data_IF_321487136791
#
_entry.id   IF_321487136791
#
_cell.length_a   1.000
_cell.length_b   1.000
_cell.length_c   1.000
_cell.angle_alpha   90.00
_cell.angle_beta   90.00
_cell.angle_gamma   90.00
#
_symmetry.space_group_name_H-M   'P 1'
#
loop_
_entity.id
_entity.type
_entity.pdbx_description
1 polymer ?
#
# COMPACT_ATOMS: atom_id res chain seq x y z
N UNK A 1 0.83 17.46 -33.11
CA UNK A 1 1.61 16.46 -32.31
C UNK A 1 0.63 14.93 -32.45
N UNK A 2 1.62 14.48 -32.87
CA UNK A 2 0.92 12.87 -33.43
C UNK A 2 0.39 11.82 -31.83
N UNK A 3 -0.76 11.58 -31.96
CA UNK A 3 -1.15 10.67 -30.63
C UNK A 3 -0.53 9.63 -30.65
N UNK A 4 0.22 9.44 -29.58
CA UNK A 4 1.33 8.22 -29.33
C UNK A 4 0.39 6.92 -29.34
N UNK A 5 0.84 6.36 -30.46
CA UNK A 5 0.42 4.98 -30.75
C UNK A 5 -0.05 3.98 -29.81
N UNK A 6 0.16 4.44 -28.34
CA UNK A 6 0.19 3.09 -27.53
C UNK A 6 -0.12 3.93 -25.79
N UNK A 7 -0.26 3.21 -24.68
CA UNK A 7 0.23 3.39 -23.33
C UNK A 7 1.67 3.19 -22.90
N UNK A 8 2.17 4.10 -22.11
CA UNK A 8 3.82 3.65 -21.81
C UNK A 8 3.14 3.53 -20.05
N UNK A 9 3.68 2.47 -19.63
CA UNK A 9 4.06 2.30 -18.38
C UNK A 9 4.92 1.69 -17.71
N UNK A 10 5.43 1.59 -16.62
CA UNK A 10 7.19 1.32 -16.25
C UNK A 10 6.70 0.20 -14.84
N UNK A 11 7.83 -1.11 -15.04
CA UNK A 11 7.89 -2.26 -14.05
C UNK A 11 7.98 -1.35 -12.46
N UNK A 12 7.52 -2.19 -11.90
CA UNK A 12 7.54 -1.87 -10.13
C UNK A 12 8.42 -2.94 -9.61
N UNK A 13 9.23 -2.69 -8.56
CA UNK A 13 9.89 -3.53 -8.09
C UNK A 13 9.65 -4.57 -7.24
N UNK A 14 7.92 -4.66 -7.01
CA UNK A 14 7.02 -5.38 -6.20
C UNK A 14 6.30 -6.64 -7.47
N UNK A 15 6.13 -7.95 -6.92
CA UNK A 15 5.71 -8.43 -7.85
C UNK A 15 3.92 -8.53 -8.04
N UNK A 16 3.37 -7.91 -7.01
CA UNK A 16 2.18 -7.18 -6.74
C UNK A 16 1.62 -6.12 -8.33
N UNK A 17 2.91 -5.20 -8.75
CA UNK A 17 3.10 -4.34 -9.59
C UNK A 17 2.84 -4.72 -10.81
N UNK A 18 3.68 -6.11 -10.99
CA UNK A 18 4.26 -6.46 -11.88
C UNK A 18 2.80 -7.03 -12.28
N UNK A 19 2.55 -7.72 -11.75
CA UNK A 19 1.04 -8.69 -11.96
C UNK A 19 -0.19 -7.51 -12.56
N UNK A 20 -0.20 -6.53 -11.91
CA UNK A 20 -0.94 -5.55 -12.17
C UNK A 20 -1.04 -4.87 -13.61
N UNK A 21 0.55 -4.51 -14.09
CA UNK A 21 0.85 -4.13 -15.26
C UNK A 21 0.31 -5.17 -15.80
N UNK A 22 0.77 -6.32 -15.92
CA UNK A 22 0.58 -7.38 -17.29
C UNK A 22 -1.12 -7.87 -17.29
N UNK A 23 -1.61 -7.19 -16.24
CA UNK A 23 -3.24 -7.30 -16.39
C UNK A 23 -3.88 -6.09 -17.10
N UNK A 24 -3.13 -4.87 -16.76
CA UNK A 24 -3.52 -3.45 -17.66
C UNK A 24 -2.86 -3.67 -19.11
N UNK A 25 -2.10 -5.05 -18.95
CA UNK A 25 -1.64 -4.35 -20.03
C UNK A 25 -2.76 -5.42 -21.18
N UNK A 26 -3.20 -6.91 -20.73
CA UNK A 26 -3.72 -7.63 -21.06
C UNK A 26 -5.24 -6.88 -21.54
N UNK A 27 -5.93 -6.40 -20.60
CA UNK A 27 -7.43 -5.86 -20.85
C UNK A 27 -7.35 -4.70 -21.36
N UNK A 28 -6.43 -3.61 -21.74
CA UNK A 28 -6.43 -2.59 -23.21
C UNK A 28 -6.26 -3.29 -24.36
N UNK A 29 -5.19 -4.08 -24.48
CA UNK A 29 -4.84 -4.88 -25.50
C UNK A 29 -5.71 -5.37 -26.24
N UNK A 30 -6.55 -6.75 -24.99
CA UNK A 30 -8.14 -7.37 -25.81
C UNK A 30 -9.11 -6.33 -26.08
N UNK A 31 -9.63 -5.22 -25.31
CA UNK A 31 -10.68 -4.62 -25.43
C UNK A 31 -10.01 -3.81 -26.22
N UNK A 32 -9.61 -3.08 -26.63
CA UNK A 32 -9.42 -1.54 -27.34
C UNK A 32 -8.27 -1.92 -28.59
N UNK A 33 -7.17 -3.03 -28.65
CA UNK A 33 -6.62 -2.83 -29.33
C UNK A 33 -5.40 -1.80 -29.24
N UNK A 34 -5.20 -1.22 -28.12
CA UNK A 34 -4.42 0.06 -28.16
C UNK A 34 -2.99 -0.66 -27.68
N UNK A 35 -1.76 -0.19 -28.20
CA UNK A 35 -0.77 -1.48 -27.54
C UNK A 35 -0.34 -0.74 -26.02
N UNK A 36 0.19 -1.40 -25.09
CA UNK A 36 0.33 -0.91 -24.27
C UNK A 36 1.98 -1.80 -24.12
N UNK A 37 3.25 -0.82 -23.80
CA UNK A 37 4.01 -0.70 -23.54
C UNK A 37 4.37 -0.61 -21.95
N UNK A 38 5.06 -2.14 -21.54
CA UNK A 38 5.79 -2.14 -19.83
C UNK A 38 7.12 -1.75 -20.11
N UNK A 39 7.79 -0.83 -19.70
CA UNK A 39 9.60 -0.37 -19.83
C UNK A 39 9.90 -0.81 -18.14
N UNK A 40 11.46 -0.52 -18.25
CA UNK A 40 12.47 -1.12 -17.18
C UNK A 40 11.43 -0.68 -16.05
N UNK A 41 11.95 -1.32 -14.99
CA UNK A 41 11.64 -1.22 -13.66
C UNK A 41 12.08 0.36 -13.05
N UNK A 42 11.29 0.88 -12.09
CA UNK A 42 11.43 2.48 -11.40
C UNK A 42 10.80 2.16 -10.34
N UNK A 43 11.40 2.86 -9.20
CA UNK A 43 10.92 3.06 -8.01
C UNK A 43 9.60 3.81 -7.84
N UNK A 44 9.22 4.10 -7.17
CA UNK A 44 7.42 5.05 -6.98
C UNK A 44 7.49 6.02 -7.19
N UNK A 45 8.85 6.55 -6.81
CA UNK A 45 8.82 7.99 -6.81
C UNK A 45 9.38 8.57 -8.74
N UNK A 46 10.36 7.85 -9.06
CA UNK A 46 11.11 7.94 -10.17
C UNK A 46 9.35 8.20 -11.32
N UNK A 47 9.18 6.92 -10.96
CA UNK A 47 7.69 6.55 -11.86
C UNK A 47 7.26 7.31 -12.00
N UNK A 48 6.75 8.01 -10.35
CA UNK A 48 5.51 9.18 -10.38
C UNK A 48 5.84 10.33 -10.94
N UNK A 49 7.60 10.62 -11.19
CA UNK A 49 7.93 11.79 -11.63
C UNK A 49 7.80 11.44 -13.16
N UNK A 50 7.85 10.74 -13.79
CA UNK A 50 7.72 10.42 -15.12
C UNK A 50 6.44 10.65 -15.69
N UNK A 51 5.42 10.51 -14.58
CA UNK A 51 4.28 10.36 -15.02
C UNK A 51 3.60 11.88 -14.94
N UNK A 52 4.39 12.40 -14.20
CA UNK A 52 3.80 14.09 -13.90
C UNK A 52 4.39 14.88 -14.93
N UNK A 53 5.58 13.93 -15.77
CA UNK A 53 6.83 15.43 -16.34
C UNK A 53 5.98 15.69 -17.55
N UNK A 54 6.13 16.83 -17.84
CA UNK A 54 5.74 18.00 -19.33
C UNK A 54 5.86 16.45 -20.26
N UNK A 55 7.01 15.88 -20.74
CA UNK A 55 7.13 15.19 -21.42
C UNK A 55 6.18 14.10 -21.75
N UNK A 56 5.50 13.80 -20.93
CA UNK A 56 4.58 12.84 -20.68
C UNK A 56 4.99 11.53 -21.12
N UNK A 57 6.66 11.48 -20.32
CA UNK A 57 6.93 10.00 -20.71
C UNK A 57 6.68 8.59 -20.04
N UNK A 58 5.18 8.96 -18.79
CA UNK A 58 4.35 7.60 -18.38
C UNK A 58 3.44 8.01 -18.40
N UNK A 59 2.19 7.04 -18.98
CA UNK A 59 0.78 7.29 -18.78
C UNK A 59 -0.20 6.94 -17.63
N UNK A 60 0.09 5.96 -17.03
CA UNK A 60 -0.21 5.20 -15.61
C UNK A 60 0.70 4.59 -15.30
N UNK A 61 0.31 4.62 -13.69
CA UNK A 61 1.14 3.99 -12.87
C UNK A 61 0.12 2.93 -11.51
N UNK A 62 0.98 1.52 -11.69
CA UNK A 62 -0.28 1.34 -10.01
C UNK A 62 0.82 1.57 -8.84
N UNK A 63 0.01 1.94 -7.98
CA UNK A 63 0.19 2.54 -6.64
C UNK A 63 -0.61 1.85 -5.39
N UNK A 64 0.02 2.37 -4.31
CA UNK A 64 -0.91 2.64 -2.86
C UNK A 64 -1.38 4.03 -2.97
N UNK A 65 -2.67 4.51 -2.56
CA UNK A 65 -2.84 5.57 -2.08
C UNK A 65 -1.97 6.03 -0.82
N UNK A 66 -2.22 5.23 0.20
CA UNK A 66 -0.74 5.37 1.31
C UNK A 66 0.53 6.48 0.91
N UNK A 67 1.60 5.50 -0.27
CA UNK A 67 2.03 5.93 -1.14
C UNK A 67 2.49 7.32 -1.41
N UNK A 68 0.96 7.36 -1.80
CA UNK A 68 0.82 8.86 -2.66
C UNK A 68 0.75 9.94 -1.81
N UNK A 69 0.24 9.39 -0.57
CA UNK A 69 0.06 10.84 0.78
C UNK A 69 1.31 10.83 1.63
N UNK A 70 2.04 9.67 1.48
CA UNK A 70 3.24 9.98 2.67
C UNK A 70 4.28 10.26 1.78
N UNK A 71 4.73 9.63 1.03
CA UNK A 71 6.40 9.06 -0.10
C UNK A 71 6.07 9.92 -1.16
N UNK A 72 5.06 10.42 -1.74
CA UNK A 72 4.79 11.56 -2.94
C UNK A 72 4.62 12.90 -2.29
N UNK A 73 3.44 13.07 -1.83
CA UNK A 73 3.24 14.39 -1.27
C UNK A 73 4.04 14.94 -0.34
N UNK A 74 4.26 13.93 0.93
CA UNK A 74 5.21 14.37 2.20
C UNK A 74 4.17 15.02 3.38
N UNK A 75 2.88 14.20 2.84
CA UNK A 75 1.91 14.62 3.84
C UNK A 75 1.66 13.40 4.90
N UNK A 76 0.93 13.61 6.03
CA UNK A 76 0.63 12.31 6.90
C UNK A 76 -1.04 11.93 7.27
N UNK A 77 -1.04 11.08 7.80
CA UNK A 77 -3.14 11.20 8.01
C UNK A 77 -3.38 12.15 8.90
N UNK A 78 -2.48 12.53 9.43
CA UNK A 78 -3.07 14.15 10.01
C UNK A 78 -3.70 15.41 9.40
N UNK A 79 -3.18 15.28 8.60
CA UNK A 79 -3.18 16.20 7.38
C UNK A 79 -4.90 16.02 6.76
N UNK A 80 -5.18 14.88 7.23
CA UNK A 80 -6.46 14.89 6.09
C UNK A 80 -8.24 15.17 6.31
N UNK A 81 -8.22 15.88 5.79
CA UNK A 81 -9.77 16.53 6.49
C UNK A 81 -10.45 15.20 7.05
N UNK A 82 -10.98 15.94 8.39
CA UNK A 82 -12.11 15.47 9.33
C UNK A 82 -13.38 15.05 7.90
N UNK A 83 -13.83 13.61 8.39
CA UNK A 83 -14.80 13.05 7.38
C UNK A 83 -14.40 12.82 5.61
N UNK A 84 -13.22 13.00 5.89
CA UNK A 84 -12.79 12.45 4.20
C UNK A 84 -11.52 11.24 4.55
N UNK A 85 -11.72 10.41 3.53
CA UNK A 85 -11.17 9.19 3.38
C UNK A 85 -9.99 9.39 3.10
N UNK A 86 -8.64 8.92 3.47
CA UNK A 86 -6.81 8.52 3.09
C UNK A 86 -7.20 9.12 1.09
N UNK A 87 -8.25 8.18 0.94
CA UNK A 87 -8.36 7.69 -0.88
C UNK A 87 -8.65 8.96 -1.27
N UNK A 88 -9.58 9.28 -0.62
CA UNK A 88 -10.91 10.61 -1.60
C UNK A 88 -9.59 12.00 -1.81
N UNK A 89 -9.15 12.09 -0.48
CA UNK A 89 -8.47 13.13 -0.39
C UNK A 89 -6.81 13.19 -0.99
N UNK A 90 -6.12 12.14 -1.34
CA UNK A 90 -5.23 11.77 -2.08
C UNK A 90 -5.96 12.23 -3.61
N UNK A 91 -7.11 11.24 -3.80
CA UNK A 91 -7.37 11.38 -5.62
C UNK A 91 -7.97 12.73 -5.93
N UNK A 92 -8.41 13.48 -4.92
CA UNK A 92 -8.74 15.10 -4.71
C UNK A 92 -7.35 16.08 -5.31
N UNK A 93 -6.17 15.84 -4.60
CA UNK A 93 -4.86 16.30 -4.75
C UNK A 93 -4.17 15.82 -5.86
N UNK A 94 -4.67 14.58 -6.27
CA UNK A 94 -3.98 13.98 -7.60
C UNK A 94 -4.50 15.00 -8.52
N UNK A 95 -5.96 14.87 -8.57
CA UNK A 95 -6.87 16.34 -9.63
C UNK A 95 -6.17 17.10 -9.72
N UNK A 96 -6.24 18.02 -8.57
CA UNK A 96 -6.06 19.19 -8.66
C UNK A 96 -4.65 19.95 -8.57
N UNK A 97 -3.63 19.29 -8.21
CA UNK A 97 -2.44 19.18 -8.53
C UNK A 97 -1.54 18.71 -9.63
N UNK A 98 -2.09 17.31 -9.64
CA UNK A 98 -0.64 16.77 -10.91
C UNK A 98 -1.45 16.17 -11.98
N UNK A 99 -2.69 16.45 -12.50
CA UNK A 99 -3.74 16.96 -13.43
C UNK A 99 -3.71 14.93 -13.29
N UNK A 100 -3.91 14.09 -13.03
CA UNK A 100 -4.26 13.24 -12.76
C UNK A 100 -5.18 12.23 -11.85
N UNK A 101 -5.80 10.87 -11.58
CA UNK A 101 -6.75 10.49 -11.20
C UNK A 101 -6.69 9.00 -10.96
N UNK A 102 -7.04 8.62 -9.61
CA UNK A 102 -7.14 7.39 -8.94
C UNK A 102 -8.46 6.53 -9.59
N UNK A 103 -8.47 5.17 -10.42
CA UNK A 103 -9.10 4.18 -11.09
C UNK A 103 -9.87 3.68 -10.03
N UNK A 104 -9.78 3.93 -8.77
CA UNK A 104 -10.91 2.98 -7.76
C UNK A 104 -9.36 2.78 -7.06
N UNK A 105 -10.42 1.35 -6.09
CA UNK A 105 -9.32 0.40 -4.79
C UNK A 105 -9.86 -0.88 -5.82
N UNK A 106 -8.03 -1.37 -5.83
CA UNK A 106 -7.78 -2.79 -6.81
C UNK A 106 -8.45 -3.80 -5.97
N UNK A 107 -8.82 -3.19 -4.41
CA UNK A 107 -9.31 -4.63 -3.06
C UNK A 107 -8.21 -4.98 -2.56
N UNK A 108 -6.88 -4.81 -2.64
CA UNK A 108 -5.41 -4.95 -1.97
C UNK A 108 -5.19 -4.18 -1.16
N UNK A 109 -5.39 -4.69 0.22
CA UNK A 109 -5.25 -3.21 1.64
C UNK A 109 -3.68 -3.57 2.18
N UNK A 110 -2.86 -3.15 1.42
CA UNK A 110 -1.26 -3.20 2.32
C UNK A 110 -1.23 -2.69 3.57
N UNK A 111 -1.72 -2.51 4.77
CA UNK A 111 -1.87 -1.74 5.76
C UNK A 111 -0.83 -2.25 6.54
N UNK A 112 -0.30 -1.69 7.35
CA UNK A 112 0.70 -2.15 8.52
C UNK A 112 -0.31 -2.95 9.71
N UNK A 113 0.24 -3.93 10.05
CA UNK A 113 -0.42 -4.91 11.10
C UNK A 113 0.50 -4.95 11.90
N UNK A 114 -0.42 -5.82 13.17
CA UNK A 114 0.18 -6.14 14.50
C UNK A 114 0.12 -7.67 14.51
N UNK A 115 1.48 -8.81 14.31
CA UNK A 115 1.25 -9.98 14.22
C UNK A 115 1.50 -10.61 15.43
N UNK A 116 1.35 -11.91 15.92
CA UNK A 116 1.96 -12.25 17.16
C UNK A 116 2.38 -13.88 17.16
N UNK A 117 3.36 -14.17 17.94
CA UNK A 117 3.56 -15.52 17.88
C UNK A 117 2.31 -16.63 18.27
N UNK A 118 2.85 -17.51 17.62
CA UNK A 118 2.41 -18.80 17.94
C UNK A 118 2.24 -18.82 19.79
N UNK A 119 2.88 -18.82 19.99
CA UNK A 119 3.08 -18.20 22.05
C UNK A 119 2.23 -17.67 22.63
N UNK A 120 2.13 -16.58 22.18
CA UNK A 120 1.23 -15.74 22.42
C UNK A 120 0.07 -16.21 22.35
N UNK A 121 -0.14 -16.52 20.81
CA UNK A 121 -1.50 -17.07 20.88
C UNK A 121 -1.89 -18.19 22.03
N UNK A 122 -1.05 -18.75 22.06
CA UNK A 122 -1.46 -19.94 22.76
C UNK A 122 -1.39 -19.61 24.31
N UNK A 123 -0.49 -18.88 25.03
CA UNK A 123 -0.62 -18.53 26.44
C UNK A 123 -1.70 -17.44 26.54
N UNK A 124 -2.46 -16.65 25.54
CA UNK A 124 -3.19 -15.44 25.72
C UNK A 124 -4.47 -15.13 25.10
N UNK A 125 -4.17 -15.86 23.64
CA UNK A 125 -5.64 -15.72 23.27
C UNK A 125 -5.93 -14.27 22.55
N UNK A 126 -5.47 -13.42 22.26
CA UNK A 126 -5.53 -12.51 21.83
C UNK A 126 -6.39 -12.60 20.44
N UNK A 127 -7.30 -11.72 20.34
CA UNK A 127 -8.58 -11.63 19.12
C UNK A 127 -7.65 -9.73 18.16
N UNK A 128 -7.10 -9.25 18.68
CA UNK A 128 -7.52 -7.75 18.56
C UNK A 128 -6.64 -7.33 19.22
N UNK A 129 -5.74 -6.38 18.67
CA UNK A 129 -4.96 -5.07 19.63
C UNK A 129 -5.00 -5.16 20.88
N UNK A 130 -6.08 -4.34 20.76
CA UNK A 130 -6.36 -4.68 22.19
C UNK A 130 -6.44 -5.36 23.85
N UNK A 131 -6.81 -6.42 23.35
CA UNK A 131 -6.30 -7.67 24.25
C UNK A 131 -4.47 -7.93 24.29
N UNK A 132 -3.87 -6.98 24.15
CA UNK A 132 -2.53 -7.00 24.35
C UNK A 132 -2.02 -6.00 25.30
N UNK A 133 -3.44 -5.13 25.79
CA UNK A 133 -3.13 -4.10 26.23
C UNK A 133 -2.88 -4.49 28.66
N UNK A 134 -3.39 -5.63 29.11
CA UNK A 134 -3.20 -6.05 30.09
C UNK A 134 -2.10 -6.91 30.43
N UNK A 135 -1.45 -7.27 29.05
CA UNK A 135 -0.20 -8.31 28.89
C UNK A 135 0.89 -7.52 28.28
N UNK A 136 1.20 -6.73 27.71
CA UNK A 136 2.12 -5.84 27.20
C UNK A 136 3.31 -6.09 27.67
N UNK A 137 3.21 -5.85 29.06
CA UNK A 137 4.36 -5.74 30.21
C UNK A 137 5.43 -7.34 30.29
N UNK A 138 4.78 -7.87 29.75
CA UNK A 138 5.40 -9.37 29.25
C UNK A 138 5.88 -9.26 28.04
N UNK A 139 5.83 -8.58 26.97
CA UNK A 139 6.08 -8.90 25.41
C UNK A 139 6.89 -8.36 25.11
N UNK A 140 7.58 -9.11 24.08
CA UNK A 140 8.50 -7.95 23.58
C UNK A 140 8.52 -7.81 22.16
N UNK A 141 8.34 -6.21 21.89
CA UNK A 141 8.02 -5.82 20.24
C UNK A 141 9.24 -5.80 19.62
N UNK A 142 9.01 -5.92 18.29
CA UNK A 142 9.99 -5.59 17.09
C UNK A 142 9.28 -5.33 16.03
N UNK A 143 9.92 -4.07 15.57
CA UNK A 143 9.53 -3.72 14.26
C UNK A 143 11.04 -3.21 13.29
N UNK A 144 10.27 -2.52 12.49
CA UNK A 144 11.81 -2.01 11.22
C UNK A 144 12.34 -0.64 11.95
N UNK A 145 13.42 -0.21 11.64
CA UNK A 145 13.72 0.78 12.42
C UNK A 145 13.00 1.83 12.13
N UNK A 146 12.21 2.26 11.03
CA UNK A 146 11.65 3.61 10.67
C UNK A 146 10.73 3.24 11.43
N UNK A 147 10.02 2.34 11.74
CA UNK A 147 8.81 2.65 13.05
C UNK A 147 9.25 3.05 14.31
N UNK A 148 10.09 3.04 14.68
CA UNK A 148 10.71 3.90 15.66
C UNK A 148 11.32 5.21 15.45
N UNK A 149 11.15 5.93 14.15
CA UNK A 149 11.59 7.22 14.33
C UNK A 149 10.32 8.13 14.66
N UNK A 150 10.50 9.43 14.80
CA UNK A 150 9.22 10.60 15.32
C UNK A 150 8.83 11.07 14.78
N UNK A 151 9.25 10.72 13.21
CA UNK A 151 8.14 11.83 12.32
C UNK A 151 7.46 10.89 11.54
N UNK A 152 5.68 11.33 11.49
CA UNK A 152 4.59 10.66 11.36
C UNK A 152 3.90 10.11 12.26
N UNK A 153 2.56 10.00 12.19
CA UNK A 153 1.39 9.51 12.85
C UNK A 153 1.33 7.94 13.24
N UNK A 154 1.97 7.07 11.83
CA UNK A 154 2.01 5.78 12.12
C UNK A 154 3.46 4.96 12.58
N UNK A 155 3.78 5.74 14.20
CA UNK A 155 5.14 5.18 14.18
C UNK A 155 4.47 4.54 16.08
N UNK A 156 5.83 4.28 16.25
CA UNK A 156 5.91 2.93 18.00
C UNK A 156 5.40 4.07 19.11
N UNK A 157 5.52 5.27 19.02
CA UNK A 157 5.24 6.74 20.41
C UNK A 157 3.80 6.55 20.17
N UNK A 158 3.22 6.86 18.79
CA UNK A 158 1.69 7.24 18.55
C UNK A 158 0.87 5.97 18.89
N UNK A 159 1.37 5.02 18.16
CA UNK A 159 0.74 3.18 18.52
C UNK A 159 0.62 3.00 19.72
N UNK A 160 1.94 3.10 20.76
CA UNK A 160 1.93 2.75 22.13
C UNK A 160 0.66 3.63 22.93
N UNK A 161 0.96 4.53 22.65
CA UNK A 161 -0.27 5.75 23.18
C UNK A 161 -1.47 5.73 23.19
N UNK A 162 -2.36 5.19 21.54
CA UNK A 162 -3.45 5.32 21.36
C UNK A 162 -3.45 3.89 21.56
N UNK A 163 -3.53 3.22 21.86
CA UNK A 163 -3.61 1.78 21.93
C UNK A 163 -3.78 1.19 24.04
N UNK A 164 -2.60 2.71 24.70
CA UNK A 164 -2.29 2.43 25.83
C UNK A 164 -1.29 0.64 26.22
N UNK A 165 -0.65 0.75 25.34
CA UNK A 165 0.73 -0.60 25.11
C UNK A 165 1.83 0.01 26.31
N UNK A 166 2.10 -0.73 26.95
CA UNK A 166 3.61 -0.76 27.65
C UNK A 166 4.51 -2.10 27.39
N UNK A 167 4.78 -2.55 26.85
CA UNK A 167 5.81 -3.47 25.84
C UNK A 167 6.77 -3.46 27.06
N UNK A 168 7.67 -4.63 27.52
CA UNK A 168 8.71 -5.56 28.45
C UNK A 168 9.53 -4.60 27.97
N UNK A 169 9.64 -4.80 26.30
CA UNK A 169 10.86 -4.24 25.19
C UNK A 169 10.55 -4.01 23.95
N UNK A 170 10.96 -2.96 23.40
CA UNK A 170 10.53 -2.35 22.35
C UNK A 170 12.23 -2.28 21.41
N UNK A 171 12.32 -3.02 19.98
CA UNK A 171 13.69 -3.12 19.59
C UNK A 171 13.54 -3.08 18.09
N UNK A 172 13.91 -2.35 17.25
CA UNK A 172 14.11 -2.34 15.79
C UNK A 172 14.73 -4.21 15.24
N UNK A 173 14.73 -4.37 14.34
CA UNK A 173 15.08 -5.64 13.45
C UNK A 173 15.12 -5.27 11.81
N UNK A 174 16.53 -5.42 11.61
CA UNK A 174 16.25 -5.54 9.95
C UNK A 174 15.30 -6.05 9.38
N UNK A 175 14.39 -5.54 8.19
CA UNK A 175 13.39 -5.88 7.15
C UNK A 175 13.82 -7.50 6.90
N UNK A 176 15.26 -8.01 6.42
CA UNK A 176 15.50 -9.24 5.96
C UNK A 176 15.76 -10.00 6.80
N UNK A 177 15.96 -9.63 8.24
CA UNK A 177 15.93 -10.63 9.30
C UNK A 177 14.55 -10.79 10.43
N UNK A 178 13.76 -9.98 10.14
CA UNK A 178 12.12 -9.93 10.56
C UNK A 178 11.84 -11.15 11.06
N UNK A 179 11.55 -11.70 10.02
CA UNK A 179 10.98 -13.13 10.07
C UNK A 179 11.86 -14.55 10.75
N UNK A 180 13.16 -14.77 10.22
CA UNK A 180 14.62 -15.42 11.28
C UNK A 180 14.43 -14.83 12.71
N UNK A 181 14.45 -13.72 13.12
CA UNK A 181 14.15 -13.23 14.46
C UNK A 181 13.13 -13.56 15.14
N UNK A 182 12.15 -13.73 14.61
CA UNK A 182 10.38 -13.88 15.18
C UNK A 182 10.89 -15.67 15.75
N UNK A 183 11.35 -16.82 13.97
CA UNK A 183 11.65 -17.89 14.28
C UNK A 183 12.32 -18.18 15.55
N UNK A 184 13.26 -17.87 15.81
CA UNK A 184 14.43 -17.83 16.93
C UNK A 184 13.69 -16.97 18.40
N UNK A 185 12.53 -16.88 18.26
CA UNK A 185 12.31 -16.75 19.72
C UNK A 185 12.65 -15.06 20.20
N UNK A 186 13.13 -14.26 19.20
CA UNK A 186 13.62 -12.67 19.73
C UNK A 186 12.54 -11.95 20.37
N UNK A 187 10.98 -11.68 19.52
CA UNK A 187 10.15 -11.16 19.51
C UNK A 187 8.94 -11.83 19.56
N UNK A 188 8.33 -11.27 20.62
CA UNK A 188 6.45 -11.73 21.04
C UNK A 188 5.25 -11.10 19.85
N UNK A 189 5.22 -9.94 19.39
CA UNK A 189 4.85 -9.07 19.02
C UNK A 189 5.44 -8.07 17.75
N UNK A 190 5.11 -8.10 16.56
CA UNK A 190 5.42 -7.35 15.67
C UNK A 190 5.11 -6.61 14.79
N UNK A 191 5.74 -5.52 14.21
CA UNK A 191 4.75 -4.61 12.72
C UNK A 191 5.07 -5.92 11.87
N UNK A 192 4.11 -5.57 11.32
CA UNK A 192 3.87 -6.78 9.91
C UNK A 192 2.94 -6.33 8.57
N UNK A 193 3.21 -6.26 7.38
CA UNK A 193 2.26 -5.80 6.34
C UNK A 193 1.21 -7.06 6.61
N UNK A 194 -0.12 -6.19 6.48
CA UNK A 194 -1.09 -7.62 6.19
C UNK A 194 -1.38 -8.22 5.37
N UNK A 195 -1.02 -8.20 3.77
CA UNK A 195 -0.63 -8.73 2.83
C UNK A 195 0.29 -9.98 2.50
N UNK A 196 0.99 -9.87 3.70
CA UNK A 196 2.96 -10.66 3.29
C UNK A 196 2.46 -11.93 3.53
N UNK A 197 2.41 -13.40 2.85
CA UNK A 197 2.77 -14.36 3.46
C UNK A 197 2.89 -14.62 3.81
N UNK A 198 4.55 -13.76 4.28
CA UNK A 198 5.83 -14.54 4.90
C UNK A 198 5.26 -14.99 6.69
N UNK A 199 3.85 -13.89 6.52
CA UNK A 199 3.67 -14.15 8.37
C UNK A 199 2.84 -15.32 8.30
N UNK A 200 2.13 -16.11 7.60
CA UNK A 200 2.16 -17.38 7.65
C UNK A 200 2.75 -18.11 7.57
N UNK A 201 3.92 -18.03 7.36
CA UNK A 201 5.33 -18.86 6.84
C UNK A 201 5.93 -18.84 8.39
N UNK A 202 6.11 -17.64 9.04
CA UNK A 202 7.02 -17.45 10.37
C UNK A 202 5.83 -18.01 11.25
N UNK A 203 4.44 -18.44 11.30
CA UNK A 203 3.62 -18.63 12.11
C UNK A 203 3.24 -17.58 13.24
N UNK A 204 2.97 -16.64 12.56
CA UNK A 204 2.33 -15.29 13.01
C UNK A 204 1.02 -15.19 12.93
N UNK A 205 0.03 -14.89 13.46
CA UNK A 205 -1.19 -14.09 13.15
C UNK A 205 -0.98 -12.91 13.79
N UNK A 206 -2.03 -12.32 12.71
CA UNK A 206 -2.45 -11.16 12.45
C UNK A 206 -3.57 -10.86 13.61
N UNK A 207 -3.56 -9.75 14.04
CA UNK A 207 -4.88 -9.45 15.23
C UNK A 207 -5.37 -8.20 14.20
N UNK A 208 -6.52 -8.60 14.59
CA UNK A 208 -7.55 -6.76 14.52
C UNK A 208 -6.88 -5.68 14.52
N UNK A 209 -7.02 -4.45 13.93
CA UNK A 209 -6.77 -3.28 14.45
C UNK A 209 -7.97 -2.70 15.00
N UNK A 210 -8.91 -2.84 16.54
CA UNK A 210 -9.76 -3.04 16.47
C UNK A 210 -10.51 -1.43 17.02
N UNK A 211 -9.47 -0.55 17.40
CA UNK A 211 -9.61 0.84 17.26
C UNK A 211 -9.38 1.48 15.76
N UNK A 212 -9.05 0.83 15.16
CA UNK A 212 -8.40 1.68 13.32
C UNK A 212 -7.05 2.59 13.57
N UNK A 213 -5.94 2.27 14.40
CA UNK A 213 -5.09 3.23 14.21
C UNK A 213 -4.36 3.51 12.96
N UNK A 214 -3.86 1.97 12.40
CA UNK A 214 -3.80 2.33 10.88
C UNK A 214 -4.30 2.33 9.92
N UNK A 215 -4.40 3.10 8.99
CA UNK A 215 -5.07 3.51 7.88
C UNK A 215 -5.76 2.45 7.07
N UNK A 216 -6.46 2.29 6.26
CA UNK A 216 -6.53 1.97 5.18
C UNK A 216 -5.05 2.63 3.97
N UNK A 217 -4.23 1.46 3.63
CA UNK A 217 -3.02 1.63 2.73
C UNK A 217 -3.59 0.09 0.62
N UNK A 218 -4.95 0.94 0.20
CA UNK A 218 -5.10 0.10 -1.09
C UNK A 218 -4.20 0.71 -2.76
N UNK A 219 -4.39 -0.43 -2.90
CA UNK A 219 -4.09 -0.46 -4.41
C UNK A 219 -5.01 -0.05 -5.25
N UNK A 220 -4.03 1.05 -5.84
CA UNK A 220 -4.93 1.96 -7.29
C UNK A 220 -4.29 1.89 -8.27
N UNK A 221 -4.83 2.48 -9.45
CA UNK A 221 -4.61 2.61 -11.04
C UNK A 221 -4.18 4.64 -10.91
N UNK A 222 -2.60 4.98 -10.70
CA UNK A 222 -2.99 6.40 -11.18
C UNK A 222 -2.95 6.79 -12.30
N UNK A 223 -3.98 7.67 -13.06
CA UNK A 223 -4.13 7.48 -14.67
C UNK A 223 -3.75 9.05 -15.14
N UNK A 224 -2.89 9.95 -15.99
CA UNK A 224 -2.96 11.23 -16.25
C UNK A 224 -4.20 11.02 -16.86
N UNK A 225 -5.09 12.46 -16.54
CA UNK A 225 -6.10 13.15 -17.23
C UNK A 225 -6.43 12.69 -18.45
N UNK A 226 -5.48 13.80 -19.26
CA UNK A 226 -5.03 13.52 -20.42
C UNK A 226 -5.12 12.14 -21.56
N UNK A 227 -4.65 11.29 -21.09
CA UNK A 227 -4.94 9.99 -21.41
C UNK A 227 -6.41 9.55 -22.12
N UNK A 228 -7.48 9.67 -21.08
CA UNK A 228 -9.06 9.54 -21.56
C UNK A 228 -8.75 10.66 -22.80
N UNK A 229 -8.67 11.73 -22.97
CA UNK A 229 -8.53 12.34 -24.17
C UNK A 229 -8.25 12.13 -25.23
N UNK A 230 -7.03 11.95 -24.96
CA UNK A 230 -6.47 11.17 -26.46
C UNK A 230 -7.04 9.73 -26.93
N UNK A 231 -7.73 9.19 -26.20
CA UNK A 231 -8.11 7.64 -26.98
C UNK A 231 -9.49 7.95 -26.92
N UNK A 232 -9.92 9.04 -27.15
CA UNK A 232 -11.96 9.22 -26.92
C UNK A 232 -12.33 8.52 -28.07
N UNK A 233 -11.49 8.88 -29.00
CA UNK A 233 -12.36 8.03 -30.49
C UNK A 233 -12.06 6.61 -30.40
N UNK A 234 -11.04 6.16 -29.77
CA UNK A 234 -10.91 4.61 -30.24
C UNK A 234 -11.29 3.86 -29.30
N UNK A 235 -11.17 3.86 -27.79
CA UNK A 235 -11.65 3.57 -26.73
C UNK A 235 -12.30 4.65 -25.75
N UNK A 236 -13.49 4.57 -25.66
CA UNK A 236 -14.64 5.80 -24.82
C UNK A 236 -14.68 5.44 -23.43
N UNK A 237 -14.95 3.86 -23.05
CA UNK A 237 -14.44 3.21 -22.33
C UNK A 237 -13.40 2.83 -21.50
N UNK A 238 -12.33 3.72 -22.21
CA UNK A 238 -11.24 2.86 -21.11
C UNK A 238 -11.21 3.24 -19.86
N UNK A 239 -11.42 4.25 -19.45
CA UNK A 239 -11.94 5.08 -17.56
C UNK A 239 -12.43 3.47 -17.51
N UNK A 240 -13.69 2.92 -17.63
CA UNK A 240 -13.92 1.66 -16.96
C UNK A 240 -13.35 0.51 -17.49
N UNK A 241 -12.78 0.30 -18.43
CA UNK A 241 -12.20 -0.99 -18.62
C UNK A 241 -10.80 -1.04 -17.69
N UNK A 242 -9.97 0.43 -17.45
CA UNK A 242 -9.18 0.47 -16.17
C UNK A 242 -9.37 -0.11 -14.55
N UNK A 243 -11.10 0.45 -14.33
CA UNK A 243 -11.34 0.28 -13.44
C UNK A 243 -12.22 -1.43 -13.59
N UNK A 244 -12.07 -2.01 -13.95
CA UNK A 244 -12.70 -3.57 -14.04
C UNK A 244 -11.62 -4.36 -12.84
N UNK A 245 -10.48 -3.82 -12.62
CA UNK A 245 -10.00 -4.53 -11.44
C UNK A 245 -10.15 -4.21 -10.10
N UNK A 246 -11.31 -2.93 -9.95
CA UNK A 246 -11.91 -2.49 -8.67
C UNK A 246 -12.55 -3.77 -8.19
N UNK A 247 -12.24 -3.76 -6.70
CA UNK A 247 -12.26 -5.07 -5.87
C UNK A 247 -12.50 -6.56 -6.17
N UNK A 248 -11.75 -6.89 -7.06
CA UNK A 248 -11.33 -8.44 -7.87
C UNK A 248 -10.22 -8.78 -7.03
N UNK A 249 -9.53 -8.61 -6.24
CA UNK A 249 -8.52 -8.88 -5.35
C UNK A 249 -8.54 -8.60 -4.14
N UNK A 250 -8.76 -9.74 -3.18
CA UNK A 250 -7.90 -9.72 -1.91
C UNK A 250 -6.86 -10.26 -1.61
N UNK A 251 -6.97 -9.79 -0.13
CA UNK A 251 -5.52 -10.07 0.50
C UNK A 251 -5.18 -11.90 0.92
N UNK A 252 -5.90 -12.65 0.32
CA UNK A 252 -5.77 -14.08 0.26
C UNK A 252 -5.59 -14.23 -1.38
N UNK A 253 -5.09 -13.63 -2.15
CA UNK A 253 -5.17 -13.51 -3.66
C UNK A 253 -3.66 -13.23 -3.90
N UNK A 254 -3.18 -12.34 -3.28
CA UNK A 254 -2.28 -11.98 -3.46
C UNK A 254 -0.77 -12.73 -2.79
#
# INVERSE_FOLDING_TARGET
>A
PKSPAGLLLYEGQFSEVQLVNSMIKQLVEDRHGIPVTIQDEMTAVNNFNALTAANHSCDLMYTWDGTLLTTIMGLDTTDIPEGQTLYDFVNEKMNTEYDARLMGKIGVNNTYAIGVTQQVMDTYHPTKISDLVPVAGELRFGAESDFFTSAGSMKYDPFVQFYGLNFAKATPVDIMLKYTAIEQGAYDVMVVYATDGLNIRAGLTVLEDDLHFFPDYYGTILVRNDVFERFEEQAPDLEETLSLLNDKFTDQLM
#
